data_IF_694511767888
#
_entry.id   IF_694511767888
#
_cell.length_a   1.000
_cell.length_b   1.000
_cell.length_c   1.000
_cell.angle_alpha   90.00
_cell.angle_beta   90.00
_cell.angle_gamma   90.00
#
_symmetry.space_group_name_H-M   'P 1'
#
loop_
_entity.id
_entity.type
_entity.pdbx_description
1 polymer ?
#
# COMPACT_ATOMS: atom_id res chain seq x y z
N UNK A 1 14.18 6.01 13.33
CA UNK A 1 14.27 4.65 13.65
C UNK A 1 13.25 3.83 13.27
N UNK A 2 12.41 3.94 14.27
CA UNK A 2 10.63 3.35 14.29
C UNK A 2 9.84 3.84 13.26
N UNK A 3 10.21 4.88 12.34
CA UNK A 3 9.23 4.61 11.23
C UNK A 3 9.87 4.12 9.94
N UNK A 4 11.28 3.73 10.29
CA UNK A 4 12.15 2.56 9.08
C UNK A 4 11.78 1.20 9.07
N UNK A 5 11.46 0.92 10.49
CA UNK A 5 10.71 -0.53 10.72
C UNK A 5 9.16 -0.58 10.15
N UNK A 6 8.52 0.07 10.56
CA UNK A 6 7.08 0.17 10.15
C UNK A 6 6.93 0.39 7.98
N UNK A 7 7.78 1.12 7.43
CA UNK A 7 7.70 1.37 6.38
C UNK A 7 8.18 -0.39 5.65
N UNK A 8 9.46 -1.14 6.66
CA UNK A 8 9.92 -2.43 6.08
C UNK A 8 8.85 -3.16 6.48
N UNK A 9 7.77 -3.16 7.68
CA UNK A 9 7.00 -4.35 7.98
C UNK A 9 5.74 -4.00 6.89
N UNK A 10 5.58 -2.96 6.54
CA UNK A 10 4.44 -2.27 5.59
C UNK A 10 4.77 -2.90 3.70
N UNK A 11 5.94 -3.10 3.73
CA UNK A 11 6.62 -3.73 2.25
C UNK A 11 6.18 -5.44 2.53
N UNK A 12 6.81 -6.01 3.34
CA UNK A 12 6.31 -6.98 4.08
C UNK A 12 5.14 -7.69 3.82
N UNK A 13 4.19 -6.95 4.22
CA UNK A 13 2.90 -7.01 4.60
C UNK A 13 1.93 -7.15 2.91
N UNK A 14 2.74 -6.39 1.98
CA UNK A 14 1.79 -6.10 0.51
C UNK A 14 2.29 -7.34 0.11
N UNK A 15 3.85 -7.17 0.21
CA UNK A 15 4.37 -9.03 -0.81
C UNK A 15 3.58 -10.31 -0.14
N UNK A 16 2.98 -10.37 0.94
CA UNK A 16 2.19 -11.36 1.53
C UNK A 16 1.15 -11.16 1.15
N UNK A 17 0.39 -9.88 1.11
CA UNK A 17 -0.92 -9.68 0.80
C UNK A 17 -1.16 -10.36 -1.20
N UNK A 18 -0.18 -9.96 -1.69
CA UNK A 18 -0.29 -10.08 -3.43
C UNK A 18 0.32 -11.60 -3.45
N UNK A 19 1.21 -12.48 -2.90
CA UNK A 19 1.47 -13.66 -2.73
C UNK A 19 -0.27 -14.23 -2.37
N UNK A 20 -0.70 -13.87 -1.60
CA UNK A 20 -2.40 -14.47 -1.59
C UNK A 20 -3.11 -14.71 -2.58
N UNK A 21 -3.28 -13.33 -3.01
CA UNK A 21 -3.90 -12.74 -4.43
C UNK A 21 -3.71 -13.84 -5.36
N UNK A 22 -2.41 -14.05 -5.67
CA UNK A 22 -1.60 -14.91 -6.73
C UNK A 22 -1.91 -16.20 -6.38
N UNK A 23 -1.97 -17.03 -5.18
CA UNK A 23 -2.47 -18.15 -5.15
C UNK A 23 -3.58 -18.53 -5.02
N UNK A 24 -4.49 -17.18 -4.96
CA UNK A 24 -6.34 -17.82 -4.77
C UNK A 24 -6.55 -18.57 -6.19
N UNK A 25 -7.68 -19.16 -5.63
CA UNK A 25 -8.60 -19.32 -7.24
C UNK A 25 -9.47 -19.00 -7.91
N UNK A 26 -9.45 -17.57 -6.96
CA UNK A 26 -10.21 -16.33 -8.07
C UNK A 26 -9.94 -15.99 -9.27
N UNK A 27 -10.94 -15.47 -9.88
CA UNK A 27 -10.96 -15.14 -11.40
C UNK A 27 -9.84 -13.98 -11.84
N UNK A 28 -9.45 -14.29 -13.13
CA UNK A 28 -8.03 -13.42 -13.24
C UNK A 28 -8.30 -12.15 -13.37
N UNK A 29 -9.89 -11.39 -13.41
CA UNK A 29 -9.68 -9.68 -13.51
C UNK A 29 -10.17 -9.71 -11.63
N UNK A 30 -10.82 -10.48 -11.04
CA UNK A 30 -10.86 -10.02 -9.17
C UNK A 30 -9.65 -10.15 -8.98
N UNK A 31 -8.52 -11.15 -9.11
CA UNK A 31 -6.85 -11.21 -9.12
C UNK A 31 -6.53 -9.36 -9.22
N UNK A 32 -6.58 -9.39 -10.53
CA UNK A 32 -6.20 -8.11 -11.26
C UNK A 32 -6.09 -6.80 -10.52
N UNK A 33 -7.70 -6.64 -10.17
CA UNK A 33 -8.44 -5.22 -9.39
C UNK A 33 -7.94 -5.71 -7.99
N UNK A 34 -7.66 -6.98 -7.40
CA UNK A 34 -7.22 -7.07 -5.94
C UNK A 34 -5.93 -6.51 -5.71
N UNK A 35 -4.55 -6.62 -6.67
CA UNK A 35 -3.43 -6.62 -6.57
C UNK A 35 -3.57 -5.18 -6.66
N UNK A 36 -4.48 -4.50 -8.23
CA UNK A 36 -4.02 -2.87 -8.23
C UNK A 36 -4.59 -2.32 -6.89
N UNK A 37 -5.33 -2.27 -6.25
CA UNK A 37 -5.79 -2.14 -4.47
C UNK A 37 -4.95 -1.89 -3.65
N UNK A 38 -4.38 -3.29 -3.49
CA UNK A 38 -3.27 -3.29 -2.19
C UNK A 38 -2.10 -2.40 -2.89
N UNK A 39 -1.87 -2.55 -4.45
CA UNK A 39 -0.46 -1.40 -4.34
C UNK A 39 -0.88 -0.05 -4.56
N UNK A 40 -1.95 0.37 -5.15
CA UNK A 40 -2.63 2.32 -4.71
C UNK A 40 -2.63 2.38 -3.71
N UNK A 41 -3.50 2.02 -2.82
CA UNK A 41 -3.87 2.08 -1.62
C UNK A 41 -2.38 3.28 -0.80
N UNK A 42 -1.45 2.74 -0.46
CA UNK A 42 -0.25 3.11 0.47
C UNK A 42 0.04 4.70 -0.33
N UNK A 43 0.30 4.28 -1.91
CA UNK A 43 0.49 5.58 -2.80
C UNK A 43 -0.43 6.58 -2.71
N UNK A 44 -2.20 6.69 -2.49
CA UNK A 44 -2.89 7.49 -2.49
C UNK A 44 -2.94 8.16 -1.11
N UNK A 45 -2.84 6.84 -0.12
CA UNK A 45 -2.94 7.76 1.17
C UNK A 45 -1.54 8.28 1.62
N UNK A 46 -0.24 8.29 1.43
CA UNK A 46 0.76 8.81 1.48
C UNK A 46 0.72 10.48 0.48
N UNK A 47 0.28 10.65 -1.07
CA UNK A 47 -0.56 11.10 -1.33
C UNK A 47 -1.43 12.44 -0.89
N UNK A 48 -2.63 11.83 -0.42
CA UNK A 48 -3.43 12.89 0.49
C UNK A 48 -2.79 12.96 2.02
N UNK A 49 -1.80 12.58 2.68
CA UNK A 49 -1.34 12.91 3.69
C UNK A 49 -0.54 14.06 3.29
N UNK A 50 -0.01 13.92 2.21
CA UNK A 50 1.30 14.48 1.68
C UNK A 50 0.49 16.25 1.41
N UNK A 51 -0.74 16.38 0.25
CA UNK A 51 -1.35 16.83 0.01
C UNK A 51 -2.13 17.70 1.22
N UNK A 52 -2.91 16.86 2.02
CA UNK A 52 -3.87 17.56 3.57
C UNK A 52 -2.68 18.11 4.58
N UNK A 53 -1.44 17.94 4.69
CA UNK A 53 -0.58 18.24 5.92
C UNK A 53 0.58 18.78 5.49
N UNK A 54 1.03 18.74 4.15
CA UNK A 54 2.49 19.43 3.78
C UNK A 54 2.52 21.11 3.88
N UNK A 55 1.32 21.84 3.90
CA UNK A 55 1.14 23.01 4.19
C UNK A 55 1.21 23.61 6.05
N UNK A 56 1.19 22.68 6.63
CA UNK A 56 1.47 22.98 8.14
C UNK A 56 2.73 22.32 8.65
N UNK A 57 3.91 22.42 7.94
CA UNK A 57 5.26 21.58 7.85
C UNK A 57 6.14 22.80 8.20
N UNK A 58 5.49 24.48 7.03
CA UNK A 58 6.86 25.44 6.96
C UNK A 58 6.37 26.56 7.95
N UNK A 59 6.28 26.34 9.26
CA UNK A 59 6.02 26.99 10.20
C UNK A 59 7.07 27.20 11.27
#
# INVERSE_FOLDING_TARGET
MFSSLFYVAAVILDIFALSDVMRSSRDTATKVVLMALILLIPFVGAGLYLFAFRDKGYS
#
